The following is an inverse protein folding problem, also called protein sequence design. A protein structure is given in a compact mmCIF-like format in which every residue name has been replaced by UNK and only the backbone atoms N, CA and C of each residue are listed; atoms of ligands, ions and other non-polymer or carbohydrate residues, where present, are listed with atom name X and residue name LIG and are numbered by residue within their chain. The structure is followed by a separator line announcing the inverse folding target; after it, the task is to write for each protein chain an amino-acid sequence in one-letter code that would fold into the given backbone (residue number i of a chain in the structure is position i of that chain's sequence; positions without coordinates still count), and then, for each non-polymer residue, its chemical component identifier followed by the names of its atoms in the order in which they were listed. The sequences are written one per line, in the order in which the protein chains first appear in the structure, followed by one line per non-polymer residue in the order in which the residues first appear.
data_IF_636532330046
#
_entry.id   IF_636532330046
#
_cell.length_a   1.000
_cell.length_b   1.000
_cell.length_c   1.000
_cell.angle_alpha   90.00
_cell.angle_beta   90.00
_cell.angle_gamma   90.00
#
_symmetry.space_group_name_H-M   'P 1'
#
loop_
_entity.id
_entity.type
_entity.pdbx_description
1 polymer ?
#
# COMPACT_ATOMS: atom_id res chain seq x y z
N UNK A 1 -23.14 12.11 10.13
CA UNK A 1 -22.51 12.59 11.33
C UNK A 1 -21.41 11.24 11.67
N UNK A 2 -22.39 9.37 11.48
CA UNK A 2 -21.40 8.29 11.92
C UNK A 2 -20.73 7.90 10.99
N UNK A 3 -19.84 8.87 9.82
CA UNK A 3 -18.89 8.28 9.18
C UNK A 3 -17.50 8.83 9.81
N UNK A 4 -17.31 9.52 10.49
CA UNK A 4 -16.16 10.61 11.65
C UNK A 4 -15.44 9.36 12.76
N UNK A 5 -14.51 9.28 12.87
CA UNK A 5 -13.65 8.35 13.48
C UNK A 5 -14.18 9.38 14.97
N UNK A 6 -14.47 8.38 16.03
CA UNK A 6 -15.03 8.58 17.43
C UNK A 6 -14.30 7.78 18.48
N UNK A 7 -13.52 8.46 18.48
CA UNK A 7 -12.66 8.09 19.85
C UNK A 7 -13.15 7.43 21.09
N UNK A 8 -13.80 6.52 20.91
CA UNK A 8 -14.99 5.71 22.07
C UNK A 8 -15.55 4.08 21.17
N UNK A 9 -15.64 3.38 22.12
CA UNK A 9 -15.44 1.91 21.55
C UNK A 9 -17.22 1.63 20.87
N UNK A 10 -16.97 2.56 20.08
CA UNK A 10 -18.14 2.58 19.00
C UNK A 10 -17.80 1.25 17.88
N UNK A 11 -19.00 0.76 17.45
CA UNK A 11 -18.86 -0.32 16.44
C UNK A 11 -19.63 0.07 15.54
N UNK A 12 -19.69 -0.04 13.92
CA UNK A 12 -20.62 0.06 13.01
C UNK A 12 -20.61 -1.21 12.20
N UNK A 13 -21.68 -1.50 11.57
CA UNK A 13 -21.90 -2.46 10.33
C UNK A 13 -23.13 -2.28 9.42
N UNK A 14 -22.42 -2.78 8.66
CA UNK A 14 -23.35 -2.72 7.82
C UNK A 14 -23.68 -3.83 6.51
N UNK A 15 -24.62 -4.34 6.23
CA UNK A 15 -24.52 -5.01 5.39
C UNK A 15 -24.61 -5.13 3.88
N UNK A 16 -24.09 -6.56 2.93
CA UNK A 16 -24.30 -5.53 1.60
C UNK A 16 -24.44 -7.17 0.66
N UNK A 17 -25.35 -6.67 -0.59
CA UNK A 17 -25.70 -7.96 -1.54
C UNK A 17 -24.49 -8.54 -2.34
N UNK A 18 -23.49 -7.89 -2.47
CA UNK A 18 -22.05 -8.67 -3.32
C UNK A 18 -20.90 -7.74 -2.72
N UNK A 19 -19.71 -8.45 -2.73
CA UNK A 19 -18.59 -8.21 -1.96
C UNK A 19 -18.10 -6.45 -2.75
N UNK A 20 -18.55 -6.62 -3.59
CA UNK A 20 -17.87 -5.05 -4.83
C UNK A 20 -18.96 -3.88 -4.27
N UNK A 21 -20.10 -4.37 -3.39
CA UNK A 21 -20.79 -3.19 -3.11
C UNK A 21 -20.13 -3.12 -1.45
N UNK A 22 -19.78 -4.02 -0.40
CA UNK A 22 -19.06 -3.41 0.34
C UNK A 22 -17.73 -2.88 0.29
N UNK A 23 -16.79 -3.22 -0.74
CA UNK A 23 -15.52 -3.11 -1.08
C UNK A 23 -15.80 -1.41 -1.30
N UNK A 24 -16.75 -0.96 -2.30
CA UNK A 24 -17.38 0.53 -2.59
C UNK A 24 -17.32 1.42 -1.23
N UNK A 25 -18.35 0.95 -0.53
CA UNK A 25 -18.50 1.04 0.92
C UNK A 25 -17.61 1.41 1.57
N UNK A 26 -16.41 0.45 1.85
CA UNK A 26 -15.21 0.65 2.24
C UNK A 26 -14.27 1.68 1.94
N UNK A 27 -14.04 1.31 0.60
CA UNK A 27 -13.43 2.63 0.27
C UNK A 27 -13.88 4.30 0.42
N UNK A 28 -15.33 4.66 -0.06
CA UNK A 28 -16.02 5.51 0.80
C UNK A 28 -15.62 6.02 1.29
N UNK A 29 -16.45 5.32 2.89
CA UNK A 29 -15.70 5.59 3.94
C UNK A 29 -13.96 5.85 4.43
N UNK A 30 -12.88 4.98 3.92
CA UNK A 30 -11.64 5.30 4.16
C UNK A 30 -11.04 7.11 3.70
N UNK A 31 -11.74 6.79 2.32
CA UNK A 31 -11.90 8.58 1.59
C UNK A 31 -12.19 9.81 2.39
N UNK A 32 -13.93 9.00 3.25
CA UNK A 32 -13.81 10.53 4.24
C UNK A 32 -12.76 10.63 5.31
N UNK A 33 -11.93 9.71 6.26
CA UNK A 33 -11.33 9.62 7.78
C UNK A 33 -10.58 8.40 7.79
N UNK A 34 -9.97 7.62 6.54
CA UNK A 34 -9.20 6.66 6.95
C UNK A 34 -8.19 6.09 6.33
N UNK A 35 -8.14 7.28 5.00
CA UNK A 35 -7.37 6.03 3.80
C UNK A 35 -6.12 6.46 4.27
N UNK A 36 -5.08 5.51 4.20
CA UNK A 36 -3.89 5.11 4.34
C UNK A 36 -3.72 4.22 5.31
N UNK A 37 -4.57 3.86 6.43
CA UNK A 37 -4.63 3.30 7.87
C UNK A 37 -4.86 1.77 7.30
N UNK A 38 -5.28 0.73 8.34
CA UNK A 38 -4.84 -0.43 7.76
C UNK A 38 -6.90 -1.24 7.41
N UNK A 39 -6.53 -2.05 6.93
CA UNK A 39 -7.92 -2.64 6.82
C UNK A 39 -7.79 -4.24 7.00
N UNK A 40 -9.07 -5.02 7.47
CA UNK A 40 -9.00 -6.68 7.64
C UNK A 40 -9.92 -7.22 6.47
N UNK A 41 -9.73 -8.19 5.99
CA UNK A 41 -10.80 -8.95 5.25
C UNK A 41 -10.46 -10.39 5.38
N UNK A 42 -11.78 -11.13 5.72
CA UNK A 42 -11.79 -12.28 6.24
C UNK A 42 -12.96 -13.38 5.34
N UNK A 43 -12.17 -13.64 3.91
CA UNK A 43 -12.26 -14.22 3.11
C UNK A 43 -11.41 -15.60 2.74
N UNK A 44 -11.33 -17.28 2.47
CA UNK A 44 -10.69 -17.71 2.00
C UNK A 44 -10.66 -17.55 0.42
N UNK A 45 -11.74 -16.81 -0.06
CA UNK A 45 -11.87 -16.26 -2.07
C UNK A 45 -10.64 -15.64 -2.38
N UNK A 46 -9.45 -15.87 -3.21
CA UNK A 46 -8.35 -15.10 -3.16
C UNK A 46 -8.80 -13.91 -4.74
N UNK A 47 -10.14 -14.30 -5.19
CA UNK A 47 -10.23 -13.23 -6.31
C UNK A 47 -10.88 -12.09 -5.60
N UNK A 48 -11.57 -12.28 -4.48
CA UNK A 48 -12.48 -10.78 -2.93
C UNK A 48 -10.88 -10.18 -2.84
N UNK A 49 -9.83 -11.36 -2.19
CA UNK A 49 -8.43 -10.60 -1.91
C UNK A 49 -7.83 -9.82 -2.80
N UNK A 50 -7.78 -9.99 -4.09
CA UNK A 50 -7.09 -9.42 -5.36
C UNK A 50 -7.81 -8.39 -5.35
N UNK A 51 -9.38 -8.48 -5.51
CA UNK A 51 -10.30 -7.15 -6.04
C UNK A 51 -9.88 -6.27 -4.65
N UNK A 52 -10.15 -6.48 -3.11
CA UNK A 52 -10.28 -5.63 -2.20
C UNK A 52 -8.68 -4.77 -2.28
N UNK A 53 -7.59 -5.84 -2.85
CA UNK A 53 -5.79 -5.08 -2.39
C UNK A 53 -6.01 -4.08 -3.71
N UNK A 54 -6.65 -4.33 -5.01
CA UNK A 54 -6.88 -3.02 -5.80
C UNK A 54 -6.71 -1.77 -5.42
N UNK A 55 -8.11 -2.19 -4.79
CA UNK A 55 -9.14 -0.73 -4.78
C UNK A 55 -9.34 -0.41 -3.36
N UNK A 56 -8.58 -0.68 -2.44
CA UNK A 56 -9.37 -0.05 -0.89
C UNK A 56 -7.82 1.00 -0.83
N UNK A 57 -7.85 2.23 -0.65
CA UNK A 57 -6.90 2.68 -0.12
C UNK A 57 -6.03 2.94 0.95
N UNK A 58 -5.54 1.56 1.74
CA UNK A 58 -5.03 1.35 2.72
C UNK A 58 -3.94 1.24 2.47
N UNK A 59 -2.68 1.43 3.35
CA UNK A 59 -1.69 0.78 3.70
C UNK A 59 -1.15 -0.50 3.62
N UNK A 60 -2.24 -0.91 4.28
CA UNK A 60 -2.03 -2.55 4.81
C UNK A 60 -3.13 -2.92 4.93
N UNK A 61 -3.78 -4.02 4.14
CA UNK A 61 -4.73 -5.14 4.23
C UNK A 61 -4.62 -6.46 4.91
N UNK A 62 -5.04 -6.97 6.17
CA UNK A 62 -4.59 -8.05 6.62
C UNK A 62 -5.82 -9.08 5.90
N UNK A 63 -5.46 -10.12 5.77
CA UNK A 63 -6.15 -11.48 5.62
C UNK A 63 -6.33 -12.42 6.59
N UNK A 64 -7.49 -12.76 7.00
CA UNK A 64 -7.99 -13.62 7.96
C UNK A 64 -7.42 -13.22 9.08
N UNK A 65 -6.92 -12.15 9.29
CA UNK A 65 -6.71 -11.35 10.54
C UNK A 65 -7.03 -10.07 11.43
N UNK A 66 -6.67 -9.88 12.53
CA UNK A 66 -7.12 -8.39 13.00
C UNK A 66 -6.13 -6.80 12.50
N UNK A 67 -6.49 -6.22 12.70
CA UNK A 67 -5.58 -4.48 11.70
C UNK A 67 -4.07 -4.70 12.38
N UNK A 68 -4.15 -5.16 13.67
CA UNK A 68 -3.05 -4.68 14.26
C UNK A 68 -2.14 -6.01 14.21
N UNK A 69 -2.40 -7.53 12.82
CA UNK A 69 -1.74 -8.31 13.25
C UNK A 69 -0.44 -8.45 12.99
N UNK A 70 0.13 -9.29 13.80
CA UNK A 70 2.07 -9.13 13.68
C UNK A 70 2.30 -10.47 13.25
N UNK A 71 1.73 -11.60 12.71
CA UNK A 71 2.35 -12.73 12.17
C UNK A 71 1.99 -12.47 10.15
N UNK A 72 2.74 -11.59 9.97
CA UNK A 72 2.90 -10.98 8.58
C UNK A 72 4.43 -11.16 7.80
N UNK A 73 5.54 -11.38 8.80
CA UNK A 73 6.84 -11.85 8.09
C UNK A 73 7.35 -10.31 7.98
N UNK A 74 6.77 -9.41 8.34
CA UNK A 74 7.14 -7.93 8.57
C UNK A 74 7.98 -7.48 9.47
N UNK A 75 9.32 -6.94 9.37
CA UNK A 75 9.80 -6.63 10.60
C UNK A 75 8.85 -5.78 11.42
N UNK A 76 8.93 -5.58 12.83
CA UNK A 76 7.83 -4.79 13.42
C UNK A 76 8.31 -3.62 13.60
N UNK A 77 7.45 -2.54 13.14
CA UNK A 77 7.31 -1.22 13.61
C UNK A 77 5.91 -0.67 13.72
N UNK A 78 5.83 0.42 14.66
CA UNK A 78 4.88 0.71 14.59
C UNK A 78 5.07 2.40 14.70
N UNK A 79 3.82 3.06 13.62
CA UNK A 79 3.70 4.26 13.31
C UNK A 79 2.50 4.81 13.33
N UNK A 80 2.08 6.04 12.93
CA UNK A 80 0.79 6.70 13.34
C UNK A 80 0.81 6.98 12.00
N UNK A 81 1.53 7.21 10.98
CA UNK A 81 1.45 7.12 9.62
C UNK A 81 0.70 6.82 8.84
N UNK A 82 0.04 7.38 8.02
CA UNK A 82 -1.16 6.39 7.40
C UNK A 82 -1.19 6.72 5.49
N UNK A 83 0.84 6.59 5.25
CA UNK A 83 1.38 6.35 4.13
C UNK A 83 0.91 7.43 2.95
N UNK A 84 1.49 7.16 1.80
CA UNK A 84 0.98 7.78 0.92
C UNK A 84 -0.70 8.36 0.18
N UNK A 85 -1.58 7.42 0.61
CA UNK A 85 -3.08 7.66 0.60
C UNK A 85 -3.32 8.75 1.43
N UNK A 86 -2.90 9.30 2.21
CA UNK A 86 -3.31 10.61 3.09
C UNK A 86 -1.97 11.41 3.17
N UNK A 87 -1.13 11.37 2.30
CA UNK A 87 -0.15 12.92 1.63
C UNK A 87 1.24 12.46 2.50
N UNK A 88 1.40 11.62 3.14
CA UNK A 88 2.75 11.20 3.88
C UNK A 88 4.03 10.56 2.37
N UNK A 89 4.88 10.54 3.47
CA UNK A 89 5.88 11.01 1.98
C UNK A 89 6.45 9.36 1.67
N UNK A 90 5.91 8.28 2.96
CA UNK A 90 5.89 6.52 3.21
C UNK A 90 5.18 5.87 3.02
N UNK A 91 4.84 4.71 2.34
CA UNK A 91 3.70 3.66 2.20
C UNK A 91 4.56 2.10 2.73
N UNK A 92 5.56 2.51 3.29
CA UNK A 92 5.95 0.96 3.37
C UNK A 92 6.53 1.11 4.61
N UNK A 93 7.38 -0.07 5.07
CA UNK A 93 7.00 -0.02 6.37
C UNK A 93 8.49 0.81 7.26
N UNK A 94 8.63 1.31 8.05
CA UNK A 94 9.28 2.41 8.53
C UNK A 94 10.29 1.65 9.03
N UNK A 95 11.65 2.44 8.60
CA UNK A 95 13.11 1.63 8.47
C UNK A 95 14.17 2.62 9.14
N UNK A 96 15.00 2.43 9.86
CA UNK A 96 16.00 3.16 10.67
C UNK A 96 16.69 3.96 9.25
N UNK A 97 16.90 3.96 7.85
CA UNK A 97 17.36 3.91 6.88
C UNK A 97 16.05 5.28 6.29
N UNK A 98 15.19 5.81 6.91
CA UNK A 98 14.19 6.60 6.61
C UNK A 98 14.56 7.95 6.75
N UNK A 99 15.40 7.55 8.43
CA UNK A 99 15.76 8.60 8.84
C UNK A 99 16.49 9.74 8.94
N UNK A 100 17.25 9.24 7.16
CA UNK A 100 18.62 10.14 6.83
C UNK A 100 18.41 10.51 5.54
N UNK A 101 18.96 11.12 5.16
CA UNK A 101 19.40 11.93 3.97
C UNK A 101 20.23 10.61 2.99
N UNK A 102 20.73 10.22 1.87
CA UNK A 102 21.48 10.06 0.97
C UNK A 102 21.98 11.03 0.37
N UNK A 103 23.30 10.97 -0.08
CA UNK A 103 23.98 11.23 -1.36
C UNK A 103 24.20 10.40 -1.91
N UNK A 104 24.51 10.08 -3.03
CA UNK A 104 25.27 8.88 -4.17
C UNK A 104 26.05 9.72 -5.01
N UNK A 105 27.32 9.27 -4.53
CA UNK A 105 28.43 10.33 -5.49
C UNK A 105 28.69 9.03 -6.22
N UNK A 106 28.37 9.34 -7.95
CA UNK A 106 29.04 8.52 -8.87
C UNK A 106 30.41 9.04 -9.69
N UNK A 107 30.99 8.77 -10.19
CA UNK A 107 32.13 8.86 -10.62
C UNK A 107 32.78 7.88 -12.16
N UNK A 108 32.91 8.28 -13.11
CA UNK A 108 32.99 7.53 -14.57
C UNK A 108 33.56 6.89 -14.47
N UNK A 109 33.17 5.62 -14.89
CA UNK A 109 33.99 4.04 -15.04
C UNK A 109 35.07 4.49 -15.84
N UNK A 110 36.16 4.06 -15.78
CA UNK A 110 37.39 3.68 -16.65
C UNK A 110 37.05 2.76 -18.15
N UNK A 111 36.38 1.86 -17.61
CA UNK A 111 35.80 1.31 -19.06
C UNK A 111 34.14 1.93 -19.14
N UNK A 112 34.27 3.18 -20.25
CA UNK A 112 33.27 3.72 -21.07
C UNK A 112 32.21 2.45 -21.77
N UNK A 113 31.85 1.34 -21.09
CA UNK A 113 30.52 0.94 -21.84
C UNK A 113 29.43 2.12 -21.54
N UNK A 114 28.89 2.20 -22.99
CA UNK A 114 27.74 3.17 -23.06
C UNK A 114 26.32 1.86 -22.89
N UNK A 115 25.14 2.10 -22.41
CA UNK A 115 24.54 1.51 -22.24
C UNK A 115 23.59 1.32 -23.55
N UNK A 116 23.83 0.13 -24.56
CA UNK A 116 23.25 0.37 -25.57
C UNK A 116 21.67 -0.44 -25.92
N UNK A 117 21.11 -0.39 -27.05
CA UNK A 117 19.68 -0.77 -26.77
C UNK A 117 19.15 -1.99 -26.38
N UNK A 118 20.05 -2.47 -26.97
CA UNK A 118 20.22 -4.58 -26.45
C UNK A 118 20.47 -4.97 -24.92
N UNK A 119 20.66 -4.08 -24.14
CA UNK A 119 21.49 -3.90 -22.95
C UNK A 119 19.67 -3.80 -21.95
N UNK A 120 18.82 -3.28 -22.73
CA UNK A 120 17.59 -3.08 -21.79
C UNK A 120 16.90 -4.02 -21.25
N UNK A 121 17.14 -4.95 -22.74
CA UNK A 121 16.55 -6.47 -22.41
C UNK A 121 16.03 -7.01 -21.25
N UNK A 122 17.38 -6.93 -20.71
CA UNK A 122 17.90 -7.79 -19.38
C UNK A 122 17.46 -7.15 -18.10
N UNK A 123 16.65 -6.15 -18.02
CA UNK A 123 15.90 -5.06 -17.26
C UNK A 123 14.28 -5.69 -17.44
N UNK A 124 14.02 -5.64 -18.29
CA UNK A 124 12.79 -6.08 -18.36
C UNK A 124 11.63 -4.80 -18.62
N UNK A 125 12.23 -3.67 -19.26
CA UNK A 125 11.93 -2.71 -19.76
C UNK A 125 11.53 -2.78 -21.15
N UNK A 126 9.97 -2.50 -21.14
CA UNK A 126 9.35 -2.44 -22.77
C UNK A 126 10.07 -1.72 -23.83
N UNK A 127 10.88 -1.52 -24.82
CA UNK A 127 10.84 -0.90 -26.01
C UNK A 127 10.21 0.33 -26.35
N UNK A 128 10.79 1.43 -26.08
CA UNK A 128 9.41 2.53 -26.66
C UNK A 128 9.43 2.48 -28.11
N UNK A 129 8.39 2.30 -28.47
CA UNK A 129 7.76 2.18 -29.89
C UNK A 129 7.87 3.28 -30.50
N UNK A 130 8.74 3.77 -31.01
CA UNK A 130 8.48 5.01 -31.88
C UNK A 130 7.68 4.90 -33.05
N UNK A 131 6.73 5.80 -32.85
CA UNK A 131 5.53 6.20 -34.07
C UNK A 131 6.32 6.53 -35.32
#
# INVERSE_FOLDING_TARGET
VLCKECLFPLMRYRTYETFEEAVDAACANLYMEGAGHNSSIWTNDEANIEYASMRMPVSRLQVNQVPLGKNNGMPPTTTLGCGSWSGNSISENFEWYHLYQTTRVSTELPNKRLFKPEDWDDFGICPVVED
#
